data_IF_809660431306
#
_entry.id   IF_809660431306
#
_cell.length_a   1.000
_cell.length_b   1.000
_cell.length_c   1.000
_cell.angle_alpha   90.00
_cell.angle_beta   90.00
_cell.angle_gamma   90.00
#
_symmetry.space_group_name_H-M   'P 1'
#
loop_
_entity.id
_entity.type
_entity.pdbx_description
1 polymer ?
#
# COMPACT_ATOMS: atom_id res chain seq x y z
N UNK A 1 -24.36 -13.63 -3.84
CA UNK A 1 -23.82 -12.91 -4.92
C UNK A 1 -22.12 -13.30 -4.97
N UNK A 2 -21.73 -14.03 -6.01
CA UNK A 2 -19.82 -14.10 -6.01
C UNK A 2 -19.70 -12.90 -5.69
N UNK A 3 -18.32 -12.87 -4.91
CA UNK A 3 -17.65 -11.88 -4.58
C UNK A 3 -16.46 -11.98 -5.55
N UNK A 4 -16.56 -10.11 -6.03
CA UNK A 4 -15.49 -10.08 -7.18
C UNK A 4 -14.29 -10.27 -7.33
N UNK A 5 -13.32 -10.23 -8.39
CA UNK A 5 -12.00 -10.84 -8.10
C UNK A 5 -10.97 -9.55 -7.85
N UNK A 6 -11.64 -8.60 -7.69
CA UNK A 6 -10.94 -7.43 -6.70
C UNK A 6 -10.81 -7.80 -5.38
N UNK A 7 -11.85 -8.11 -4.48
CA UNK A 7 -12.49 -8.38 -3.34
C UNK A 7 -11.81 -9.60 -2.86
N UNK A 8 -11.56 -10.80 -3.96
CA UNK A 8 -10.60 -12.13 -3.59
C UNK A 8 -9.58 -11.69 -3.26
N UNK A 9 -9.11 -11.07 -4.58
CA UNK A 9 -7.53 -10.13 -4.51
C UNK A 9 -6.77 -9.70 -3.11
N UNK A 10 -7.57 -8.95 -2.36
CA UNK A 10 -7.71 -8.42 -1.15
C UNK A 10 -7.82 -9.32 -0.17
N UNK A 11 -8.40 -10.10 0.16
CA UNK A 11 -8.72 -11.65 1.12
C UNK A 11 -7.31 -12.30 0.78
N UNK A 12 -7.03 -12.51 -0.46
CA UNK A 12 -6.04 -13.34 -0.87
C UNK A 12 -4.63 -12.55 0.01
N UNK A 13 -4.52 -10.89 -0.12
CA UNK A 13 -3.46 -10.55 0.25
C UNK A 13 -3.34 -10.24 1.86
N UNK A 14 -4.16 -9.88 2.38
CA UNK A 14 -4.22 -10.03 4.01
C UNK A 14 -3.69 -11.29 4.65
N UNK A 15 -3.80 -12.65 3.86
CA UNK A 15 -4.29 -13.88 5.11
C UNK A 15 -3.80 -15.48 3.83
N UNK A 16 -4.28 -15.00 2.51
CA UNK A 16 -3.91 -16.31 1.58
C UNK A 16 -2.36 -16.58 1.41
N UNK A 17 -2.37 -17.48 0.65
CA UNK A 17 -0.95 -17.90 -0.11
C UNK A 17 -0.50 -17.14 -1.48
N UNK A 18 0.56 -17.42 -1.25
CA UNK A 18 0.79 -15.96 -3.29
C UNK A 18 0.64 -16.65 -4.03
N UNK A 19 0.35 -17.90 -4.03
CA UNK A 19 -0.53 -18.77 -5.02
C UNK A 19 -1.63 -17.94 -5.69
N UNK A 20 -2.41 -17.76 -4.61
CA UNK A 20 -3.99 -17.48 -5.28
C UNK A 20 -3.93 -16.17 -5.47
N UNK A 21 -3.16 -15.10 -4.83
CA UNK A 21 -2.66 -13.83 -5.37
C UNK A 21 -2.27 -13.81 -6.82
N UNK A 22 -1.08 -14.51 -7.05
CA UNK A 22 -0.62 -14.62 -8.50
C UNK A 22 -1.96 -14.87 -9.54
N UNK A 23 -2.27 -16.02 -9.01
CA UNK A 23 -3.63 -16.70 -10.06
C UNK A 23 -4.78 -15.86 -10.31
N UNK A 24 -5.03 -14.74 -9.32
CA UNK A 24 -6.11 -14.13 -9.01
C UNK A 24 -5.65 -12.76 -10.35
N UNK A 25 -4.72 -12.72 -10.35
CA UNK A 25 -3.97 -11.66 -11.55
C UNK A 25 -3.75 -12.42 -12.63
N UNK A 26 -3.26 -13.06 -12.80
CA UNK A 26 -3.66 -13.84 -14.13
C UNK A 26 -4.94 -14.24 -14.33
N UNK A 27 -6.01 -14.05 -13.72
CA UNK A 27 -7.43 -14.03 -14.12
C UNK A 27 -8.03 -13.01 -14.54
N UNK A 28 -7.23 -11.60 -14.69
CA UNK A 28 -7.90 -10.28 -14.17
C UNK A 28 -8.56 -9.91 -12.78
N UNK A 29 -8.15 -10.15 -12.05
CA UNK A 29 -7.68 -9.23 -11.02
C UNK A 29 -7.18 -7.79 -11.03
N UNK A 30 -7.23 -6.79 -10.30
CA UNK A 30 -6.64 -5.02 -10.97
C UNK A 30 -5.40 -5.33 -9.77
N UNK A 31 -4.43 -5.16 -10.02
CA UNK A 31 -3.07 -4.97 -8.68
C UNK A 31 -3.61 -3.30 -7.66
N UNK A 32 -4.14 -3.20 -8.70
CA UNK A 32 -4.66 -1.71 -7.99
C UNK A 32 -6.04 -2.17 -7.48
N UNK A 33 -6.46 -2.99 -6.71
CA UNK A 33 -7.46 -3.53 -6.08
C UNK A 33 -7.61 -2.66 -4.69
N UNK A 34 -8.77 -2.48 -4.41
CA UNK A 34 -8.66 -1.17 -3.03
C UNK A 34 -10.11 -2.14 -2.47
N UNK A 35 -9.78 -1.48 -1.04
CA UNK A 35 -10.62 -2.39 0.26
C UNK A 35 -11.90 -1.55 -0.20
N UNK A 36 -13.79 -2.18 0.11
CA UNK A 36 -14.64 -1.44 0.33
C UNK A 36 -14.82 -1.14 2.01
N UNK A 37 -15.23 -0.49 2.30
CA UNK A 37 -15.67 0.15 3.61
C UNK A 37 -16.77 0.49 3.49
N UNK A 38 -17.84 0.42 4.55
CA UNK A 38 -19.89 0.57 4.40
C UNK A 38 -19.70 1.06 6.01
N UNK A 39 -19.65 2.21 5.84
CA UNK A 39 -20.49 2.84 7.09
C UNK A 39 -21.86 3.09 7.19
N UNK A 40 -22.35 2.41 7.87
CA UNK A 40 -23.57 2.47 8.62
C UNK A 40 -24.28 3.28 9.83
N UNK A 41 -24.50 3.98 10.14
CA UNK A 41 -24.57 4.92 11.31
C UNK A 41 -26.30 5.75 11.00
N UNK A 42 -26.61 6.64 12.12
CA UNK A 42 -27.58 7.17 12.75
C UNK A 42 -27.23 8.18 13.09
N UNK A 43 -28.01 9.28 11.82
CA UNK A 43 -27.57 10.72 11.87
C UNK A 43 -28.78 11.47 12.43
N UNK A 44 -28.78 12.60 13.14
CA UNK A 44 -29.63 12.99 13.73
C UNK A 44 -30.18 14.18 12.37
N UNK A 45 -31.74 14.14 12.22
CA UNK A 45 -32.65 15.36 11.32
C UNK A 45 -32.56 16.50 11.87
N UNK A 46 -32.63 17.50 10.73
CA UNK A 46 -32.85 19.21 10.95
C UNK A 46 -34.00 19.38 11.93
N UNK A 47 -35.17 18.65 11.85
CA UNK A 47 -36.37 18.23 12.98
C UNK A 47 -36.12 17.25 14.19
N UNK A 48 -34.85 17.02 14.56
CA UNK A 48 -34.57 15.96 15.72
C UNK A 48 -35.27 15.39 15.51
N UNK A 49 -35.53 14.06 14.68
CA UNK A 49 -35.59 12.93 14.46
C UNK A 49 -34.22 12.22 14.51
N UNK A 50 -34.19 10.90 13.88
CA UNK A 50 -33.08 10.17 13.42
C UNK A 50 -33.22 9.48 12.05
N UNK A 51 -32.39 9.21 11.65
CA UNK A 51 -32.08 8.32 9.91
C UNK A 51 -31.16 7.64 10.00
N UNK A 52 -31.20 6.26 9.16
CA UNK A 52 -30.02 5.70 8.99
C UNK A 52 -29.34 6.61 7.89
N UNK A 53 -27.79 6.37 7.90
CA UNK A 53 -27.21 6.66 6.67
C UNK A 53 -26.16 6.10 6.51
N UNK A 54 -26.00 5.62 5.01
CA UNK A 54 -25.13 4.67 4.47
C UNK A 54 -23.44 5.66 3.53
N UNK A 55 -22.50 5.35 3.97
CA UNK A 55 -21.79 5.46 3.14
C UNK A 55 -20.52 4.56 2.87
N UNK A 56 -20.05 4.32 1.58
CA UNK A 56 -19.31 3.12 0.95
C UNK A 56 -18.32 4.02 0.61
N UNK A 57 -16.92 3.45 0.99
CA UNK A 57 -15.76 4.08 0.57
C UNK A 57 -14.76 3.63 0.22
N UNK A 58 -13.44 3.93 -0.97
CA UNK A 58 -12.45 2.56 -0.90
C UNK A 58 -11.23 3.63 0.15
N UNK A 59 -10.55 2.17 0.60
CA UNK A 59 -9.43 2.27 1.57
C UNK A 59 -8.12 1.72 1.09
N UNK A 60 -7.54 1.16 2.07
CA UNK A 60 -6.16 0.16 1.62
C UNK A 60 -5.99 0.06 0.36
N UNK A 61 -4.30 0.02 -0.86
CA UNK A 61 -5.25 -0.55 -2.01
C UNK A 61 -4.30 -2.10 -1.82
N UNK A 62 -4.28 -3.29 -2.12
CA UNK A 62 -3.61 -4.32 -2.43
C UNK A 62 -1.88 -4.30 -1.92
N UNK A 63 -1.48 -3.03 -2.45
CA UNK A 63 -0.28 -3.11 -2.05
C UNK A 63 -0.04 -2.70 -1.33
N UNK A 64 -0.99 -1.59 -0.11
CA UNK A 64 -0.62 -1.46 0.69
C UNK A 64 -0.93 -2.40 1.91
N UNK A 65 -1.65 -3.00 1.58
CA UNK A 65 -2.24 -4.29 2.81
C UNK A 65 -0.82 -5.23 3.06
N UNK A 66 -0.14 -5.36 1.99
CA UNK A 66 0.86 -6.35 1.31
C UNK A 66 2.16 -5.77 2.23
N UNK A 67 2.33 -4.34 1.95
CA UNK A 67 3.55 -3.79 2.99
C UNK A 67 2.98 -3.96 4.66
N UNK A 68 1.78 -3.32 4.80
CA UNK A 68 1.39 -3.40 6.27
C UNK A 68 1.79 -4.67 6.93
N UNK A 69 1.21 -5.92 6.31
CA UNK A 69 1.16 -6.51 6.66
C UNK A 69 3.10 -7.91 6.44
N UNK A 70 3.72 -7.06 6.28
CA UNK A 70 5.22 -7.65 5.47
C UNK A 70 5.18 -8.80 4.74
N UNK A 71 4.38 -8.33 3.49
CA UNK A 71 4.53 -9.51 2.86
C UNK A 71 5.36 -9.39 1.39
N UNK A 72 6.39 -9.73 1.79
CA UNK A 72 7.16 -9.24 0.41
C UNK A 72 6.65 -9.93 -0.34
N UNK A 73 6.33 -11.41 -1.17
CA UNK A 73 6.32 -12.11 -2.15
C UNK A 73 4.89 -11.55 -2.60
N UNK A 74 3.62 -11.00 -1.83
CA UNK A 74 2.59 -10.38 -2.33
C UNK A 74 3.38 -8.94 -3.51
N UNK A 75 4.19 -7.85 -2.40
CA UNK A 75 4.35 -6.91 -2.59
C UNK A 75 5.13 -6.75 -4.27
N UNK A 76 6.16 -7.99 -3.80
CA UNK A 76 6.80 -8.45 -5.25
C UNK A 76 6.00 -8.62 -6.30
N UNK A 77 4.52 -9.46 -6.47
CA UNK A 77 3.89 -9.95 -7.51
C UNK A 77 3.11 -8.72 -7.49
N UNK A 78 2.81 -7.76 -6.75
CA UNK A 78 1.85 -6.80 -7.35
C UNK A 78 2.60 -5.67 -7.62
N UNK A 79 3.75 -5.42 -7.64
CA UNK A 79 4.98 -4.25 -8.57
C UNK A 79 5.13 -4.97 -9.75
N UNK A 80 5.18 -6.69 -10.13
CA UNK A 80 5.51 -6.79 -11.09
C UNK A 80 4.62 -6.68 -12.40
N UNK A 81 2.95 -6.98 -12.22
CA UNK A 81 1.51 -6.32 -12.86
C UNK A 81 1.71 -4.72 -12.51
N UNK A 82 2.48 -4.29 -12.19
CA UNK A 82 2.15 -2.68 -12.15
C UNK A 82 1.30 -2.21 -11.04
N UNK A 83 0.88 -2.55 -10.48
CA UNK A 83 0.81 -2.22 -8.58
C UNK A 83 1.31 -0.28 -9.10
N UNK A 84 0.59 0.63 -8.40
CA UNK A 84 0.75 1.64 -8.35
C UNK A 84 1.01 2.20 -6.84
N UNK A 85 2.56 2.57 -7.38
CA UNK A 85 3.71 3.03 -5.98
C UNK A 85 3.13 4.28 -5.08
N UNK A 86 2.35 5.06 -6.27
CA UNK A 86 1.98 6.25 -5.35
C UNK A 86 0.74 5.88 -4.53
N UNK A 87 1.06 5.78 -3.80
CA UNK A 87 -0.03 5.74 -2.27
C UNK A 87 -0.49 6.91 -2.38
N UNK A 88 -1.38 7.73 -3.80
CA UNK A 88 -2.58 8.82 -3.34
C UNK A 88 -3.85 8.64 -2.41
N UNK A 89 -3.53 8.23 -1.57
CA UNK A 89 -4.93 8.19 -1.19
C UNK A 89 -5.94 9.50 -1.21
N UNK A 90 -6.42 10.16 -2.04
CA UNK A 90 -7.14 11.24 -1.59
C UNK A 90 -8.65 11.09 -1.27
N UNK A 91 -8.84 10.86 0.03
CA UNK A 91 -10.41 10.87 0.49
C UNK A 91 -10.62 12.31 0.45
N UNK A 92 -11.50 12.29 -0.96
CA UNK A 92 -12.65 13.77 -0.86
C UNK A 92 -13.35 12.97 -0.41
N UNK A 93 -14.00 13.55 0.93
CA UNK A 93 -15.35 13.04 1.13
C UNK A 93 -16.39 14.28 0.84
N UNK A 94 -18.00 13.74 0.26
CA UNK A 94 -18.63 14.85 -0.14
C UNK A 94 -19.14 15.98 0.40
N UNK A 95 -18.51 16.19 1.42
CA UNK A 95 -18.90 17.32 2.17
C UNK A 95 -18.09 18.40 1.74
N UNK A 96 -16.75 18.21 0.72
CA UNK A 96 -16.29 19.31 0.50
C UNK A 96 -14.94 19.58 1.75
N UNK A 97 -14.34 18.75 2.30
CA UNK A 97 -13.89 19.11 3.60
C UNK A 97 -12.51 17.62 3.73
N UNK A 98 -10.99 17.88 3.31
CA UNK A 98 -10.55 17.27 3.67
C UNK A 98 -10.89 16.47 5.20
N UNK A 99 -10.91 15.57 4.97
CA UNK A 99 -10.91 15.09 6.44
C UNK A 99 -9.62 14.63 7.11
N UNK A 100 -9.28 15.37 7.72
CA UNK A 100 -8.35 15.66 8.62
C UNK A 100 -8.39 14.88 9.91
N UNK A 101 -7.62 13.84 10.64
CA UNK A 101 -7.67 14.23 11.92
C UNK A 101 -7.07 14.70 12.60
N UNK A 102 -8.29 16.14 13.00
CA UNK A 102 -7.60 17.32 13.53
C UNK A 102 -6.74 18.33 12.76
N UNK A 103 -6.98 18.13 11.32
CA UNK A 103 -6.65 19.41 10.69
C UNK A 103 -5.24 19.13 10.19
N UNK A 104 -4.51 17.52 10.42
CA UNK A 104 -3.81 17.18 9.91
C UNK A 104 -3.95 15.74 8.54
N UNK A 105 -3.14 15.94 7.78
CA UNK A 105 -3.09 14.94 6.45
C UNK A 105 -2.24 14.27 6.84
N UNK A 106 -1.63 13.42 7.82
CA UNK A 106 -0.84 12.55 8.24
C UNK A 106 -1.17 11.03 9.00
N UNK A 107 -0.82 10.22 8.52
CA UNK A 107 -1.08 9.14 8.96
C UNK A 107 -0.47 9.14 10.65
N UNK A 108 -1.03 9.38 11.60
CA UNK A 108 -1.32 9.11 12.72
C UNK A 108 -1.07 8.13 13.79
N UNK A 109 0.27 7.31 12.69
CA UNK A 109 1.06 6.55 14.05
C UNK A 109 1.13 6.78 15.39
N UNK A 110 0.98 5.72 16.31
CA UNK A 110 0.53 6.04 17.28
C UNK A 110 2.43 5.97 17.77
N UNK A 111 2.71 6.92 19.23
CA UNK A 111 3.94 6.65 19.93
C UNK A 111 4.65 5.51 20.23
N UNK A 112 3.34 4.42 20.20
CA UNK A 112 4.13 2.86 20.57
C UNK A 112 4.07 2.43 19.15
N UNK A 113 4.40 2.81 18.06
CA UNK A 113 4.61 2.10 16.65
C UNK A 113 3.07 1.35 16.15
N UNK A 114 2.30 1.46 16.93
CA UNK A 114 0.91 0.75 16.06
C UNK A 114 0.50 1.72 15.12
N UNK A 115 -0.09 1.16 13.73
CA UNK A 115 -1.06 1.77 13.39
C UNK A 115 -2.33 0.99 13.33
N UNK A 116 -3.32 2.55 13.76
CA UNK A 116 -4.95 2.11 12.99
C UNK A 116 -5.00 1.27 11.91
N UNK A 117 -5.93 0.38 11.46
CA UNK A 117 -6.19 0.13 10.44
C UNK A 117 -7.18 -0.53 10.62
N UNK A 118 -8.47 -0.55 9.32
CA UNK A 118 -9.51 -1.37 8.99
C UNK A 118 -9.37 -2.91 9.55
N UNK A 119 -10.62 -3.70 9.74
CA UNK A 119 -10.51 -4.60 9.99
C UNK A 119 -10.43 -5.75 8.58
N UNK A 120 -9.58 -6.86 8.45
CA UNK A 120 -9.54 -7.93 7.77
C UNK A 120 -10.65 -7.85 6.99
N UNK A 121 -11.00 -7.99 5.43
CA UNK A 121 -12.02 -8.36 4.49
C UNK A 121 -11.62 -7.71 3.26
N UNK A 122 -11.99 -7.98 2.30
CA UNK A 122 -12.25 -7.04 0.95
C UNK A 122 -13.78 -6.16 0.93
N UNK A 123 -14.47 -6.61 2.02
CA UNK A 123 -15.53 -5.64 2.18
C UNK A 123 -15.71 -5.23 3.93
N UNK A 124 -15.70 -4.50 3.79
CA UNK A 124 -16.10 -4.25 5.59
C UNK A 124 -17.49 -3.50 5.99
N UNK A 125 -18.00 -3.71 6.55
CA UNK A 125 -19.76 -3.56 6.96
C UNK A 125 -19.39 -2.78 8.31
N UNK A 126 -19.79 -1.74 8.83
CA UNK A 126 -19.88 -1.25 9.66
C UNK A 126 -21.39 -0.73 10.51
N UNK A 127 -21.69 -1.18 11.23
CA UNK A 127 -23.26 -0.83 11.93
C UNK A 127 -23.21 -0.11 13.34
N UNK A 128 -23.29 1.08 13.26
CA UNK A 128 -23.24 2.27 14.11
C UNK A 128 -22.30 1.97 14.87
N UNK A 129 -21.26 2.12 14.92
CA UNK A 129 -19.79 1.53 15.99
C UNK A 129 -20.04 2.68 16.74
N UNK A 130 -20.23 2.32 18.26
CA UNK A 130 -20.37 3.43 18.85
C UNK A 130 -19.17 3.78 19.61
N UNK A 131 -18.19 3.01 19.64
CA UNK A 131 -16.48 3.20 19.86
C UNK A 131 -15.28 3.14 18.76
N UNK A 132 -14.69 3.83 18.80
CA UNK A 132 -13.31 4.41 18.10
C UNK A 132 -12.50 2.98 17.75
N UNK A 133 -12.46 2.00 18.66
CA UNK A 133 -11.87 1.08 18.98
C UNK A 133 -12.50 -0.48 17.97
N UNK A 134 -14.04 0.30 17.67
CA UNK A 134 -14.95 -0.98 17.38
C UNK A 134 -14.52 -0.65 15.69
N UNK A 135 -13.97 0.00 14.97
CA UNK A 135 -13.59 0.61 13.32
C UNK A 135 -12.24 -0.12 13.07
N UNK A 136 -11.57 -0.16 14.16
CA UNK A 136 -10.03 -0.47 13.68
C UNK A 136 -9.55 -1.68 14.14
N UNK A 137 -8.14 -1.97 14.11
CA UNK A 137 -7.40 -2.90 14.77
C UNK A 137 -6.04 -2.38 14.45
N UNK A 138 -5.17 -2.68 15.53
CA UNK A 138 -3.89 -2.13 15.51
C UNK A 138 -3.18 -2.51 14.99
N UNK A 139 -2.14 -2.58 14.01
CA UNK A 139 -1.39 -2.71 13.59
C UNK A 139 -0.04 -2.61 14.04
N UNK A 140 1.43 -2.78 14.54
CA UNK A 140 2.08 -2.83 15.11
C UNK A 140 3.60 -2.85 13.40
N UNK A 141 3.92 -1.59 13.23
CA UNK A 141 5.00 -1.71 11.94
C UNK A 141 6.38 -2.08 12.30
N UNK A 142 7.05 -2.98 11.13
CA UNK A 142 8.32 -3.76 11.49
C UNK A 142 8.62 -3.15 10.20
N UNK A 143 9.85 -2.42 9.97
CA UNK A 143 10.27 -2.06 8.65
C UNK A 143 11.38 -3.48 7.76
N UNK A 144 10.64 -3.88 6.76
CA UNK A 144 11.18 -4.95 6.30
C UNK A 144 12.03 -4.38 5.04
N UNK A 145 13.43 -4.61 5.79
CA UNK A 145 14.35 -4.46 4.05
C UNK A 145 14.21 -4.52 2.30
N UNK A 146 13.45 -5.80 2.71
CA UNK A 146 13.24 -6.28 1.02
C UNK A 146 11.97 -5.64 0.57
N UNK A 147 11.17 -5.00 1.45
CA UNK A 147 9.71 -4.84 0.72
C UNK A 147 10.54 -3.24 0.42
N UNK A 148 10.84 -2.53 1.44
CA UNK A 148 11.81 -1.30 0.74
C UNK A 148 12.77 -1.19 -0.29
N UNK A 149 13.63 -2.35 -0.62
CA UNK A 149 14.27 -2.76 -1.58
C UNK A 149 13.02 -2.82 -2.89
N UNK A 150 12.31 -3.59 -3.01
CA UNK A 150 10.99 -3.92 -4.05
C UNK A 150 10.89 -2.25 -4.42
N UNK A 151 10.17 -1.72 -3.17
CA UNK A 151 9.69 -0.32 -3.12
C UNK A 151 10.80 0.63 -3.96
N UNK A 152 12.11 0.61 -3.51
CA UNK A 152 12.88 1.48 -4.35
C UNK A 152 13.18 1.32 -5.80
N UNK A 153 13.36 0.03 -6.31
CA UNK A 153 13.50 -0.37 -7.45
C UNK A 153 12.12 -0.23 -8.31
N UNK A 154 10.96 -0.49 -7.81
CA UNK A 154 9.71 0.38 -8.16
C UNK A 154 9.95 1.39 -8.25
N UNK A 155 11.00 2.13 -8.66
CA UNK A 155 11.22 3.71 -9.13
C UNK A 155 10.93 5.37 -7.61
N UNK A 156 10.57 4.07 -6.63
CA UNK A 156 10.35 5.22 -5.38
C UNK A 156 11.40 6.47 -5.15
N UNK A 157 10.78 7.42 -4.94
CA UNK A 157 11.91 8.80 -4.94
C UNK A 157 12.03 8.56 -2.83
N UNK A 158 13.33 9.09 -2.80
CA UNK A 158 13.42 9.18 -0.92
C UNK A 158 13.76 10.53 -1.05
N UNK A 159 13.38 11.22 -0.21
CA UNK A 159 13.37 12.92 -0.14
C UNK A 159 13.92 12.57 1.35
N UNK A 160 14.65 14.06 1.38
CA UNK A 160 15.25 14.73 2.82
C UNK A 160 14.26 13.69 3.71
N UNK A 161 13.09 14.10 3.88
CA UNK A 161 12.08 14.01 5.25
C UNK A 161 12.26 12.20 5.49
N UNK A 162 12.25 11.33 4.44
CA UNK A 162 12.36 9.74 4.80
C UNK A 162 13.70 9.71 5.42
N UNK A 163 14.81 10.34 4.07
CA UNK A 163 16.19 10.36 5.15
C UNK A 163 16.45 10.70 6.80
N UNK A 164 15.95 11.84 7.02
CA UNK A 164 15.98 12.24 8.36
C UNK A 164 15.05 11.18 9.62
N UNK A 165 14.20 10.44 9.03
CA UNK A 165 12.87 9.70 9.44
C UNK A 165 14.16 8.59 10.12
N UNK A 166 14.87 8.09 8.66
CA UNK A 166 15.61 6.64 8.50
C UNK A 166 16.67 6.67 9.56
N UNK A 167 17.55 7.98 9.70
CA UNK A 167 19.01 8.31 10.84
C UNK A 167 18.00 7.94 12.42
N UNK A 168 17.01 7.92 12.51
CA UNK A 168 16.47 7.92 13.73
C UNK A 168 16.15 6.71 14.27
N UNK A 169 16.33 5.89 13.37
CA UNK A 169 15.70 4.38 13.30
C UNK A 169 16.64 3.66 13.52
N UNK A 170 16.58 2.40 14.56
CA UNK A 170 17.66 1.65 15.29
C UNK A 170 18.50 0.40 14.40
N UNK A 171 18.10 0.48 13.41
CA UNK A 171 18.61 -0.37 12.26
C UNK A 171 19.24 0.51 11.35
N UNK A 172 20.43 0.06 11.26
CA UNK A 172 21.65 1.46 10.21
C UNK A 172 21.29 0.72 8.63
N UNK A 173 21.00 -0.69 8.70
CA UNK A 173 20.76 -1.13 7.13
C UNK A 173 20.11 0.08 6.42
N UNK A 174 18.64 0.44 7.14
CA UNK A 174 17.80 0.95 6.75
C UNK A 174 18.26 2.38 6.39
N UNK A 175 18.97 2.92 6.99
CA UNK A 175 19.41 4.00 6.41
C UNK A 175 20.19 4.16 5.38
N UNK A 176 21.29 2.45 4.95
CA UNK A 176 22.17 2.31 4.02
C UNK A 176 21.51 2.13 2.88
N UNK A 177 20.24 2.02 3.25
CA UNK A 177 19.85 1.20 1.59
C UNK A 177 19.10 2.57 1.16
N UNK A 178 18.61 3.23 1.75
CA UNK A 178 17.62 4.97 1.08
C UNK A 178 18.61 5.82 0.85
N UNK A 179 20.08 5.55 1.44
CA UNK A 179 20.94 6.89 1.14
C UNK A 179 21.79 6.24 -0.48
N UNK A 180 21.83 4.72 -0.31
CA UNK A 180 22.32 4.27 -1.47
C UNK A 180 21.47 4.13 -2.84
N UNK A 181 20.37 3.91 -2.66
CA UNK A 181 19.24 4.70 -3.93
C UNK A 181 19.63 6.12 -4.19
N UNK A 182 19.31 6.97 -2.99
CA UNK A 182 19.54 8.23 -3.67
C UNK A 182 20.82 8.84 -4.06
N UNK A 183 22.05 8.14 -3.79
CA UNK A 183 23.31 8.37 -4.99
C UNK A 183 23.07 8.11 -6.73
N UNK A 184 21.74 7.27 -6.45
CA UNK A 184 21.60 6.42 -8.10
C UNK A 184 22.05 5.02 -7.91
N UNK A 185 21.81 4.20 -8.85
CA UNK A 185 22.30 3.14 -9.34
C UNK A 185 23.64 3.93 -9.64
N UNK A 186 25.03 3.55 -9.32
CA UNK A 186 26.38 3.57 -9.80
C UNK A 186 26.17 2.98 -11.18
N UNK A 187 25.58 3.47 -12.26
CA UNK A 187 25.77 2.81 -13.23
C UNK A 187 27.11 1.94 -13.54
N UNK A 188 27.20 0.75 -12.58
CA UNK A 188 28.05 -0.07 -13.57
C UNK A 188 27.83 -0.12 -14.66
N UNK A 189 29.05 0.58 -15.48
CA UNK A 189 28.63 0.11 -17.40
C UNK A 189 29.53 -0.37 -17.79
N UNK A 190 28.86 -2.11 -17.20
CA UNK A 190 29.42 -3.09 -17.23
C UNK A 190 28.60 -3.44 -18.87
N UNK A 191 27.37 -3.09 -19.71
CA UNK A 191 27.08 -3.88 -20.76
C UNK A 191 27.14 -3.27 -21.66
N UNK A 192 28.33 -2.41 -21.97
CA UNK A 192 28.29 -1.85 -23.60
C UNK A 192 29.74 -1.99 -24.48
N UNK A 193 30.65 -3.27 -23.86
CA UNK A 193 31.73 -3.66 -25.09
C UNK A 193 31.67 -4.56 -25.28
N UNK A 194 30.08 -5.45 -25.42
CA UNK A 194 30.05 -6.78 -26.15
C UNK A 194 29.12 -7.17 -27.57
N UNK A 195 29.10 -5.90 -28.31
CA UNK A 195 28.27 -5.41 -29.87
C UNK A 195 29.03 -5.31 -31.41
N UNK A 196 30.58 -4.99 -30.85
CA UNK A 196 30.90 -4.53 -31.79
C UNK A 196 32.89 -5.48 -32.72
N UNK A 197 32.56 -6.42 -32.62
CA UNK A 197 33.49 -7.76 -32.78
C UNK A 197 33.10 -8.71 -33.83
N UNK A 198 31.85 -8.86 -33.94
CA UNK A 198 31.32 -9.95 -35.23
C UNK A 198 30.66 -8.98 -36.13
N UNK A 199 32.24 -8.81 -37.29
CA UNK A 199 31.63 -8.05 -38.46
C UNK A 199 32.78 -8.13 -39.55
N UNK A 200 34.09 -8.42 -39.22
CA UNK A 200 34.89 -9.04 -39.93
C UNK A 200 35.99 -10.67 -40.44
N UNK A 201 34.95 -10.93 -41.15
CA UNK A 201 35.99 -12.18 -41.93
C UNK A 201 35.18 -13.20 -42.54
N UNK A 202 34.84 -13.03 -43.84
CA UNK A 202 34.39 -13.67 -44.76
C UNK A 202 34.64 -13.32 -46.03
N UNK A 203 35.86 -13.21 -46.62
CA UNK A 203 36.18 -12.83 -47.81
C UNK A 203 37.60 -13.73 -48.82
N UNK A 204 37.03 -15.11 -48.43
CA UNK A 204 38.23 -15.84 -49.59
C UNK A 204 37.77 -16.91 -50.29
#
# INVERSE_FOLDING_TARGET
MPLSLNVRLIEAVETGPEVNIKRLIETGASPNARKEFTLRTVAATEGGGTQWKEETVEFESALALAILYGREGAVKLLLDDGANVRLSHRVETQRGGTVTCRGYTSDCSRRDGTLPVDFKGGVVTLNHPRLFESIHTNVKLEPNIEIIRLLLASGVRVTDVELDAARQHPEPEFLRVLVSHRRGPVLNNVTKTAENQEGAGAAA
#
